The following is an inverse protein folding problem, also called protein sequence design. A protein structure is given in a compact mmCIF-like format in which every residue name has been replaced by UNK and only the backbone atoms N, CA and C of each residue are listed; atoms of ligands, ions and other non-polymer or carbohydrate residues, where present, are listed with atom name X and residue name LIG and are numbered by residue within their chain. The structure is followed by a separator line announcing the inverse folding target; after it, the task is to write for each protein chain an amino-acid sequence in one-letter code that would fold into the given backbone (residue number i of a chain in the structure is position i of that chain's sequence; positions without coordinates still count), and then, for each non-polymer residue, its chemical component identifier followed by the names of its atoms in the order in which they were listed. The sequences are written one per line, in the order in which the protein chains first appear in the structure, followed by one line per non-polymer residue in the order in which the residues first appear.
data_IF_202316924056
#
_entry.id   IF_202316924056
#
_cell.length_a   1.000
_cell.length_b   1.000
_cell.length_c   1.000
_cell.angle_alpha   90.00
_cell.angle_beta   90.00
_cell.angle_gamma   90.00
#
_symmetry.space_group_name_H-M   'P 1'
#
loop_
_entity.id
_entity.type
_entity.pdbx_description
1 polymer ?
#
# COMPACT_ATOMS: atom_id res chain seq x y z
N UNK A 1 21.73 -0.56 -7.04
CA UNK A 1 20.60 -1.05 -7.47
C UNK A 1 19.72 0.31 -7.96
N UNK A 2 19.24 0.44 -9.18
CA UNK A 2 18.44 1.05 -9.70
C UNK A 2 17.32 1.32 -8.77
N UNK A 3 16.93 2.92 -8.84
CA UNK A 3 16.01 3.66 -7.92
C UNK A 3 15.07 3.11 -8.16
N UNK A 4 14.62 3.02 -10.01
CA UNK A 4 13.34 2.41 -10.12
C UNK A 4 13.01 0.92 -9.61
N UNK A 5 14.01 -0.10 -9.81
CA UNK A 5 13.75 -1.45 -9.72
C UNK A 5 14.03 -1.36 -8.27
N UNK A 6 14.00 -0.80 -7.40
CA UNK A 6 14.09 -0.73 -5.54
C UNK A 6 12.82 -0.29 -5.50
N UNK A 7 12.26 0.91 -6.29
CA UNK A 7 10.59 1.18 -6.06
C UNK A 7 9.74 0.38 -6.06
N UNK A 8 9.92 -0.14 -7.68
CA UNK A 8 9.30 -1.47 -8.01
C UNK A 8 9.45 -2.53 -7.04
N UNK A 9 9.99 -2.98 -6.61
CA UNK A 9 10.50 -3.93 -5.60
C UNK A 9 9.82 -3.89 -4.20
N UNK A 10 9.44 -2.76 -3.61
CA UNK A 10 9.12 -2.12 -2.50
C UNK A 10 7.69 -2.36 -2.72
N UNK A 11 7.18 -1.87 -3.95
CA UNK A 11 5.48 -2.14 -4.25
C UNK A 11 5.48 -3.23 -4.37
N UNK A 12 5.91 -4.38 -4.80
CA UNK A 12 5.78 -6.11 -4.70
C UNK A 12 5.52 -6.37 -3.17
N UNK A 13 6.69 -6.30 -2.81
CA UNK A 13 6.74 -6.52 -1.33
C UNK A 13 5.28 -5.85 -0.35
N UNK A 14 4.71 -4.69 -0.79
CA UNK A 14 3.64 -4.20 0.28
C UNK A 14 2.91 -5.47 -0.37
N UNK A 15 2.59 -5.40 -2.08
CA UNK A 15 1.03 -6.63 -1.84
C UNK A 15 1.50 -8.15 -1.59
N UNK A 16 2.40 -8.31 -1.70
CA UNK A 16 2.14 -9.64 -0.68
C UNK A 16 2.07 -9.35 0.70
N UNK A 17 2.50 -8.36 1.21
CA UNK A 17 1.92 -8.19 2.67
C UNK A 17 0.35 -7.72 2.89
N UNK A 18 -0.21 -7.10 1.61
CA UNK A 18 -1.22 -6.81 2.05
C UNK A 18 -2.30 -8.16 1.77
N UNK A 19 -1.86 -8.96 0.47
CA UNK A 19 -2.51 -9.95 0.35
C UNK A 19 -2.59 -11.12 1.47
N UNK A 20 -1.43 -11.24 1.75
CA UNK A 20 -1.09 -12.05 2.88
C UNK A 20 -1.77 -11.78 4.33
N UNK A 21 -2.14 -10.96 4.85
CA UNK A 21 -2.95 -9.81 5.50
C UNK A 21 -4.02 -10.51 5.82
N UNK A 22 -4.84 -9.93 4.01
CA UNK A 22 -6.17 -10.43 3.83
C UNK A 22 -6.45 -11.94 4.07
N UNK A 23 -5.64 -12.72 3.50
CA UNK A 23 -6.03 -14.03 3.62
C UNK A 23 -6.02 -14.68 4.83
N UNK A 24 -4.96 -13.85 6.11
CA UNK A 24 -5.29 -14.23 7.07
C UNK A 24 -6.31 -13.65 8.17
N UNK A 25 -6.75 -12.88 7.62
CA UNK A 25 -8.63 -12.20 7.32
C UNK A 25 -9.64 -12.98 7.51
N UNK A 26 -9.62 -13.70 6.17
CA UNK A 26 -10.27 -14.48 5.95
C UNK A 26 -10.02 -15.99 6.72
N UNK A 27 -9.01 -16.29 7.17
CA UNK A 27 -9.29 -17.67 8.34
C UNK A 27 -9.33 -16.48 9.58
N UNK A 28 -9.65 -15.96 10.27
CA UNK A 28 -10.27 -15.55 11.44
C UNK A 28 -11.39 -15.77 11.78
N UNK A 29 -11.99 -16.52 12.10
CA UNK A 29 -13.89 -17.03 12.25
C UNK A 29 -14.41 -15.86 12.43
N UNK A 30 -13.70 -14.81 13.39
CA UNK A 30 -14.76 -13.59 13.90
C UNK A 30 -14.95 -13.01 12.75
N UNK A 31 -13.75 -12.14 11.83
CA UNK A 31 -14.08 -11.75 10.72
C UNK A 31 -14.37 -12.57 9.49
N UNK A 32 -14.28 -13.60 9.03
CA UNK A 32 -15.25 -14.43 7.91
C UNK A 32 -16.85 -14.70 8.43
N UNK A 33 -17.53 -14.78 9.52
CA UNK A 33 -18.55 -14.88 9.83
C UNK A 33 -19.17 -12.94 9.51
N UNK A 34 -18.45 -11.93 9.41
CA UNK A 34 -18.87 -10.96 9.07
C UNK A 34 -18.68 -10.62 7.80
N UNK A 35 -17.52 -10.89 7.22
CA UNK A 35 -17.58 -11.38 5.47
C UNK A 35 -18.96 -12.09 4.97
N UNK A 36 -19.13 -13.36 5.42
CA UNK A 36 -20.53 -13.86 5.02
C UNK A 36 -21.74 -13.29 5.61
N UNK A 37 -22.15 -12.38 6.55
CA UNK A 37 -22.82 -11.47 6.89
C UNK A 37 -23.19 -10.82 6.36
N UNK A 38 -22.11 -9.74 5.40
CA UNK A 38 -21.87 -9.02 4.16
C UNK A 38 -22.09 -7.72 4.97
N UNK A 39 -21.86 -7.77 6.30
CA UNK A 39 -20.96 -6.51 7.27
C UNK A 39 -19.65 -7.02 8.24
N UNK A 40 -18.63 -6.12 8.24
CA UNK A 40 -17.74 -5.72 8.57
C UNK A 40 -17.73 -4.44 9.49
N UNK A 41 -17.53 -4.79 10.62
CA UNK A 41 -17.38 -4.27 12.23
C UNK A 41 -18.12 -2.79 11.93
N UNK A 42 -19.75 -3.07 11.38
CA UNK A 42 -21.04 -1.62 11.00
C UNK A 42 -20.87 -1.52 9.62
N UNK A 43 -19.75 -1.72 8.35
CA UNK A 43 -19.75 -1.34 7.57
C UNK A 43 -20.30 -2.24 6.66
N UNK A 44 -21.59 -1.90 5.61
CA UNK A 44 -22.28 -3.30 4.77
C UNK A 44 -21.09 -2.82 3.72
N UNK A 45 -20.95 -4.48 3.20
CA UNK A 45 -20.08 -4.75 2.21
C UNK A 45 -21.10 -4.38 1.00
N UNK A 46 -21.64 -3.77 0.28
CA UNK A 46 -21.85 -3.48 -0.94
C UNK A 46 -21.15 -3.69 -2.39
N UNK A 47 -21.43 -3.24 -3.13
CA UNK A 47 -20.59 -3.17 -4.58
C UNK A 47 -19.89 -2.20 -4.86
N UNK A 48 -20.53 -1.06 -4.57
CA UNK A 48 -19.57 -0.19 -4.21
C UNK A 48 -18.54 0.18 -3.32
N UNK A 49 -18.65 -0.41 -2.46
CA UNK A 49 -17.63 -1.23 -1.00
C UNK A 49 -16.36 -2.00 -1.89
N UNK A 50 -16.74 -2.95 -2.38
CA UNK A 50 -15.79 -3.80 -3.09
C UNK A 50 -15.15 -3.10 -4.52
N UNK A 51 -15.98 -2.28 -4.65
CA UNK A 51 -15.22 -1.70 -6.14
C UNK A 51 -14.29 -0.32 -5.83
N UNK A 52 -14.58 -0.44 -4.67
CA UNK A 52 -13.31 1.25 -3.82
C UNK A 52 -12.77 0.46 -3.18
N UNK A 53 -12.51 -0.93 -2.93
CA UNK A 53 -11.26 -1.56 -1.73
C UNK A 53 -10.56 -1.92 -3.75
N UNK A 54 -11.00 -2.30 -4.50
CA UNK A 54 -10.70 -2.91 -5.50
C UNK A 54 -9.74 -1.46 -6.26
N UNK A 55 -10.18 -0.32 -6.40
CA UNK A 55 -9.94 0.79 -6.88
C UNK A 55 -8.79 0.86 -5.85
N UNK A 56 -8.68 1.10 -4.69
CA UNK A 56 -7.77 1.25 -3.90
C UNK A 56 -6.06 -0.15 -3.81
N UNK A 57 -6.57 -0.70 -4.27
CA UNK A 57 -5.55 -1.56 -4.45
C UNK A 57 -4.91 -2.35 -5.90
N UNK A 58 -5.87 -1.09 -6.41
CA UNK A 58 -4.97 -1.43 -8.09
C UNK A 58 -3.69 -0.02 -8.11
N UNK A 59 -3.73 0.64 -6.97
CA UNK A 59 -2.34 1.62 -6.53
C UNK A 59 -1.33 0.76 -6.55
N UNK A 60 -1.15 0.71 -5.39
CA UNK A 60 0.36 -0.27 -5.56
C UNK A 60 0.49 -0.76 -6.85
N UNK A 61 -0.37 -1.90 -7.24
CA UNK A 61 -0.65 -2.95 -8.94
C UNK A 61 0.13 -1.79 -9.87
N UNK A 62 -0.62 -0.98 -10.09
CA UNK A 62 -0.18 0.35 -11.31
C UNK A 62 1.23 0.58 -11.00
N UNK A 63 1.58 0.95 -9.40
CA UNK A 63 2.80 1.23 -9.18
C UNK A 63 4.33 0.64 -9.35
N UNK A 64 3.84 -0.49 -9.56
CA UNK A 64 4.68 -1.85 -10.13
C UNK A 64 5.95 -1.50 -11.64
N UNK A 65 4.54 -1.49 -12.03
CA UNK A 65 4.82 -0.82 -13.37
C UNK A 65 5.65 0.81 -13.72
N UNK A 66 4.87 1.19 -13.11
CA UNK A 66 4.83 3.19 -13.02
C UNK A 66 6.04 3.32 -12.69
N UNK A 67 6.73 2.55 -11.63
CA UNK A 67 8.26 3.41 -11.29
C UNK A 67 9.50 2.42 -12.08
N UNK A 68 9.24 1.56 -13.31
CA UNK A 68 9.89 1.18 -14.27
C UNK A 68 9.83 2.14 -15.32
N UNK A 69 8.49 2.49 -15.89
CA UNK A 69 8.29 3.31 -16.95
C UNK A 69 8.87 4.89 -16.75
N UNK A 70 7.93 5.28 -15.80
CA UNK A 70 8.17 6.79 -15.66
C UNK A 70 9.29 7.46 -15.97
N UNK A 71 9.35 8.77 -16.36
CA UNK A 71 10.62 9.51 -16.10
C UNK A 71 10.80 9.86 -14.50
N UNK A 72 11.97 10.24 -14.65
CA UNK A 72 13.16 10.93 -12.64
C UNK A 72 11.50 11.48 -12.32
N UNK A 73 11.26 12.63 -12.77
CA UNK A 73 10.27 13.65 -12.15
C UNK A 73 8.87 12.92 -12.22
N UNK A 74 8.29 12.48 -13.09
CA UNK A 74 6.71 11.82 -12.49
C UNK A 74 7.01 10.83 -12.00
N UNK A 75 7.90 9.79 -11.77
CA UNK A 75 8.06 8.53 -11.00
C UNK A 75 8.59 8.82 -9.23
N UNK A 76 9.20 10.52 -9.18
CA UNK A 76 9.23 10.59 -7.99
C UNK A 76 8.09 11.26 -7.55
N UNK A 77 6.91 12.02 -7.96
CA UNK A 77 6.24 12.48 -7.20
C UNK A 77 5.21 11.52 -7.21
N UNK A 78 4.48 10.58 -7.88
CA UNK A 78 3.22 9.61 -8.09
C UNK A 78 3.86 8.58 -6.79
N UNK A 79 5.50 7.81 -6.98
CA UNK A 79 5.51 7.29 -5.73
C UNK A 79 5.70 7.81 -4.08
N UNK A 80 5.73 9.23 -4.00
CA UNK A 80 5.51 10.04 -2.97
C UNK A 80 3.90 9.85 -3.07
N UNK A 81 3.20 10.47 -3.68
CA UNK A 81 1.83 10.43 -3.76
C UNK A 81 1.18 9.00 -3.14
N UNK A 82 1.38 8.11 -3.60
CA UNK A 82 0.77 6.99 -3.75
C UNK A 82 1.33 6.03 -2.26
N UNK A 83 2.70 6.63 -2.33
CA UNK A 83 3.33 5.91 -0.57
C UNK A 83 2.33 6.54 0.30
N UNK A 84 1.77 8.02 0.45
CA UNK A 84 1.08 8.57 1.40
C UNK A 84 -0.26 8.24 1.43
N UNK A 85 -1.10 8.10 0.38
CA UNK A 85 -2.33 7.64 0.47
C UNK A 85 -2.44 6.31 1.07
N UNK A 86 -1.25 5.06 0.28
CA UNK A 86 -1.30 3.77 1.17
C UNK A 86 -1.12 3.61 2.71
N UNK A 87 -0.23 4.56 3.02
CA UNK A 87 0.19 4.53 4.53
C UNK A 87 -0.83 5.29 5.52
N UNK A 88 -2.08 6.33 4.96
CA UNK A 88 -3.13 7.25 5.65
C UNK A 88 -4.08 6.67 5.78
N UNK A 89 -4.18 5.47 4.46
CA UNK A 89 -5.63 4.45 4.72
C UNK A 89 -5.51 3.18 5.86
N UNK A 90 -4.07 2.98 5.84
CA UNK A 90 -3.69 1.45 6.34
C UNK A 90 -3.55 2.00 7.94
N UNK A 91 -2.94 3.27 8.24
CA UNK A 91 -2.88 3.78 9.46
C UNK A 91 -4.60 4.06 10.09
N UNK A 92 -5.88 4.73 9.19
CA UNK A 92 -6.86 4.92 8.99
C UNK A 92 -7.44 3.49 9.37
N UNK A 93 -7.49 2.23 8.61
CA UNK A 93 -8.21 1.41 8.99
C UNK A 93 -7.34 0.66 10.48
N UNK A 94 -6.69 0.82 11.06
CA UNK A 94 -5.48 0.41 11.70
C UNK A 94 -6.50 1.17 13.67
N UNK A 95 -6.41 2.32 13.55
CA UNK A 95 -6.98 2.64 14.57
C UNK A 95 -8.57 2.49 14.18
N UNK A 96 -9.76 2.32 13.07
CA UNK A 96 -11.03 2.00 13.07
C UNK A 96 -11.38 0.99 14.30
N UNK A 97 -10.85 0.44 14.20
CA UNK A 97 -11.04 -0.99 15.28
C UNK A 97 -9.91 -1.69 16.02
N UNK A 98 -10.27 -2.10 17.10
CA UNK A 98 -9.63 -2.66 18.19
C UNK A 98 -8.65 -3.53 17.07
N UNK A 99 -7.46 -3.88 16.66
CA UNK A 99 -6.48 -4.51 15.59
C UNK A 99 -6.49 -6.06 16.35
N UNK A 100 -6.54 -6.88 15.66
CA UNK A 100 -6.04 -8.39 16.41
C UNK A 100 -4.52 -8.34 15.75
N UNK A 101 -3.96 -9.08 16.41
CA UNK A 101 -2.53 -9.57 16.68
C UNK A 101 -1.74 -9.47 15.69
N UNK A 102 -2.20 -10.07 14.33
CA UNK A 102 -1.62 -10.53 13.22
C UNK A 102 -2.23 -9.47 12.32
N UNK A 103 -3.31 -8.86 12.70
CA UNK A 103 -3.57 -7.68 11.79
C UNK A 103 -2.56 -6.01 12.16
N UNK A 104 -1.96 -5.97 13.28
CA UNK A 104 -1.32 -5.01 14.09
C UNK A 104 -0.02 -5.03 13.14
N UNK A 105 0.72 -6.59 13.12
CA UNK A 105 1.82 -6.63 12.93
C UNK A 105 1.68 -6.99 11.68
N UNK A 106 0.95 -6.94 10.50
CA UNK A 106 1.00 -6.59 9.19
C UNK A 106 0.89 -5.17 8.99
N UNK A 107 0.31 -4.71 9.47
CA UNK A 107 -0.43 -2.96 9.32
C UNK A 107 0.96 -2.35 9.76
N UNK A 108 1.74 -2.82 10.90
CA UNK A 108 3.52 -1.91 10.90
C UNK A 108 4.20 -2.47 9.69
N UNK A 109 4.50 -3.29 9.07
CA UNK A 109 5.34 -3.99 8.02
C UNK A 109 4.64 -2.99 6.98
N UNK A 110 3.22 -3.13 6.49
CA UNK A 110 3.14 -2.22 5.50
C UNK A 110 2.99 -0.72 5.34
N UNK A 111 2.63 0.07 7.02
CA UNK A 111 3.02 1.38 7.03
C UNK A 111 4.47 1.38 7.13
N UNK A 112 5.52 0.61 7.48
CA UNK A 112 6.68 0.87 7.41
C UNK A 112 7.30 1.00 5.93
N UNK A 113 6.69 -0.12 4.99
CA UNK A 113 7.33 -0.10 3.55
C UNK A 113 6.75 0.96 3.02
N UNK A 114 5.48 1.82 3.24
CA UNK A 114 4.88 2.83 2.35
C UNK A 114 5.69 4.11 3.03
N UNK A 115 6.03 4.22 4.23
CA UNK A 115 6.60 5.43 4.61
C UNK A 115 8.57 5.13 3.68
N UNK A 116 9.03 3.78 4.12
CA UNK A 116 10.04 3.27 2.99
C UNK A 116 10.34 4.22 1.55
N UNK A 117 9.01 3.57 1.01
CA UNK A 117 9.05 3.99 -0.53
C UNK A 117 8.73 5.29 -0.54
N UNK A 118 8.40 6.17 0.18
CA UNK A 118 8.04 7.77 0.81
C UNK A 118 9.31 8.75 0.92
N UNK A 119 10.11 7.93 1.36
CA UNK A 119 11.75 8.21 2.02
C UNK A 119 12.26 7.86 1.02
N UNK A 120 12.45 6.71 0.22
CA UNK A 120 13.32 6.62 -0.98
C UNK A 120 13.11 7.62 -2.45
N UNK A 121 11.82 8.01 -2.45
CA UNK A 121 11.41 8.90 -3.76
C UNK A 121 11.70 10.23 -3.19
N UNK A 122 11.48 10.79 -1.66
CA UNK A 122 12.27 11.84 -1.45
C UNK A 122 13.33 12.28 -1.70
N UNK A 123 14.47 11.33 -1.36
CA UNK A 123 15.87 11.37 -1.09
C UNK A 123 16.21 11.05 -2.50
N UNK A 124 15.35 10.57 -3.57
CA UNK A 124 16.05 10.36 -4.90
C UNK A 124 16.58 11.68 -5.67
N UNK A 125 17.91 11.55 -5.67
CA UNK A 125 18.57 13.14 -5.89
C UNK A 125 18.10 13.19 -7.81
N UNK A 126 18.33 14.64 -8.17
CA UNK A 126 18.26 14.47 -9.92
C UNK A 126 19.26 14.19 -10.33
N UNK A 127 18.82 12.82 -11.73
CA UNK A 127 20.58 12.70 -12.43
C UNK A 127 21.27 13.80 -13.10
N UNK A 128 19.63 15.18 -13.54
CA UNK A 128 20.13 16.16 -14.03
C UNK A 128 21.28 17.10 -13.47
N UNK A 129 21.71 17.74 -11.82
CA UNK A 129 22.47 17.81 -11.36
C UNK A 129 24.13 17.63 -11.19
N UNK A 130 24.17 16.55 -11.51
CA UNK A 130 25.54 16.20 -11.26
C UNK A 130 26.31 16.55 -12.74
N UNK A 131 25.64 16.75 -13.76
CA UNK A 131 26.57 17.84 -14.66
C UNK A 131 27.03 19.13 -14.54
N UNK A 132 26.42 20.28 -13.78
CA UNK A 132 27.11 20.95 -13.15
C UNK A 132 27.88 21.55 -12.21
N UNK A 133 28.86 20.94 -12.45
CA UNK A 133 29.99 21.01 -11.35
C UNK A 133 31.09 20.53 -12.20
#
# INVERSE_FOLDING_TARGET
MDKKVLLSTLWIFAILNYLYCDIMGIMDVNLLKQYLAGNVNGMEMNENFLLASAILMEIPIVMVLLSRILNYRSNRWANIIAGIIMTLVQTATLFAVAPTKYYLFCSIIEIATTIAIVWLAWKWINPGKVNDK
#
